data_IF_140971888248
#
_entry.id   IF_140971888248
#
_cell.length_a   1.000
_cell.length_b   1.000
_cell.length_c   1.000
_cell.angle_alpha   90.00
_cell.angle_beta   90.00
_cell.angle_gamma   90.00
#
_symmetry.space_group_name_H-M   'P 1'
#
loop_
_entity.id
_entity.type
_entity.pdbx_description
1 polymer ?
#
# COMPACT_ATOMS: atom_id res chain seq x y z
N UNK A 1 -49.24 11.64 -4.22
CA UNK A 1 -48.75 10.27 -3.46
C UNK A 1 -47.54 9.89 -3.91
N UNK A 2 -46.90 9.17 -2.83
CA UNK A 2 -45.18 9.07 -3.04
C UNK A 2 -44.38 8.48 -4.47
N UNK A 3 -43.31 8.50 -4.59
CA UNK A 3 -42.20 8.92 -4.22
C UNK A 3 -40.98 7.87 -3.90
N UNK A 4 -39.81 7.83 -4.31
CA UNK A 4 -38.42 7.61 -4.38
C UNK A 4 -38.77 5.61 -4.63
N UNK A 5 -37.66 5.48 -5.73
CA UNK A 5 -35.73 5.39 -5.16
C UNK A 5 -35.36 4.75 -6.15
N UNK A 6 -34.67 5.72 -6.54
CA UNK A 6 -33.00 6.28 -7.79
C UNK A 6 -32.28 5.82 -6.79
N UNK A 7 -31.65 4.79 -6.53
CA UNK A 7 -30.47 4.11 -5.49
C UNK A 7 -29.07 5.18 -6.19
N UNK A 8 -28.10 5.68 -6.13
CA UNK A 8 -27.27 6.38 -6.02
C UNK A 8 -25.86 5.85 -5.69
N UNK A 9 -24.77 5.60 -6.52
CA UNK A 9 -23.60 4.88 -5.84
C UNK A 9 -22.65 6.25 -5.88
N UNK A 10 -22.68 6.99 -4.44
CA UNK A 10 -21.83 7.91 -4.25
C UNK A 10 -20.50 7.98 -3.34
N UNK A 11 -20.00 6.58 -2.41
CA UNK A 11 -19.40 6.66 -1.67
C UNK A 11 -18.04 5.92 -1.67
N UNK A 12 -18.32 5.53 -3.39
CA UNK A 12 -16.32 4.66 -3.77
C UNK A 12 -15.47 5.90 -4.48
N UNK A 13 -15.79 7.11 -4.61
CA UNK A 13 -15.21 7.60 -5.75
C UNK A 13 -15.11 9.15 -4.72
N UNK A 14 -15.70 9.29 -3.55
CA UNK A 14 -14.69 10.43 -3.28
C UNK A 14 -13.62 10.32 -1.67
N UNK A 15 -13.49 8.91 -1.70
CA UNK A 15 -12.06 8.22 -0.66
C UNK A 15 -11.27 8.31 -2.01
N UNK A 16 -11.07 8.02 -3.05
CA UNK A 16 -10.36 7.52 -3.99
C UNK A 16 -9.34 8.97 -4.28
N UNK A 17 -10.58 10.49 -4.26
CA UNK A 17 -10.16 11.72 -4.55
C UNK A 17 -9.60 12.37 -3.93
N UNK A 18 -10.03 11.98 -2.16
CA UNK A 18 -9.36 12.85 -1.19
C UNK A 18 -7.98 12.12 -1.02
N UNK A 19 -7.45 10.84 -0.96
CA UNK A 19 -5.93 10.28 -1.09
C UNK A 19 -5.37 10.85 -2.23
N UNK A 20 -6.15 11.41 -3.52
CA UNK A 20 -5.52 11.63 -4.70
C UNK A 20 -4.76 13.28 -4.24
N UNK A 21 -5.81 14.00 -3.53
CA UNK A 21 -5.56 15.32 -3.12
C UNK A 21 -4.63 15.41 -2.45
N UNK A 22 -4.90 14.74 -0.81
CA UNK A 22 -3.82 14.58 0.16
C UNK A 22 -2.19 14.47 -0.34
N UNK A 23 -1.58 13.48 -1.28
CA UNK A 23 -1.03 13.14 -1.80
C UNK A 23 0.18 14.43 -2.97
N UNK A 24 -1.03 14.96 -3.70
CA UNK A 24 -0.88 16.38 -4.41
C UNK A 24 0.23 17.20 -3.49
N UNK A 25 -0.76 17.39 -2.49
CA UNK A 25 -0.40 18.61 -1.84
C UNK A 25 1.23 18.36 -1.05
N UNK A 26 1.31 16.76 -0.33
CA UNK A 26 2.18 16.74 0.27
C UNK A 26 3.74 16.73 -0.96
N UNK A 27 3.43 16.51 -2.56
CA UNK A 27 3.84 16.57 -3.57
C UNK A 27 4.62 18.24 -3.71
N UNK A 28 3.44 19.13 -4.16
CA UNK A 28 3.32 20.36 -3.88
C UNK A 28 4.40 21.35 -2.45
N UNK A 29 4.06 21.03 -1.26
CA UNK A 29 4.84 21.87 -0.69
C UNK A 29 6.16 20.92 -0.17
N UNK A 30 6.96 19.42 -1.27
CA UNK A 30 8.25 19.23 -1.47
C UNK A 30 8.84 18.57 0.02
N UNK A 31 8.29 18.77 1.04
CA UNK A 31 8.98 18.30 2.62
C UNK A 31 8.75 17.11 2.64
N UNK A 32 9.29 15.99 3.42
CA UNK A 32 9.57 14.64 3.98
C UNK A 32 8.35 14.30 2.73
N UNK A 33 8.50 14.26 1.36
CA UNK A 33 7.78 13.83 0.34
C UNK A 33 7.55 12.10 0.88
N UNK A 34 8.56 11.43 0.88
CA UNK A 34 8.21 9.99 1.19
C UNK A 34 7.76 9.54 2.04
N UNK A 35 7.66 10.04 3.43
CA UNK A 35 7.07 9.97 4.83
C UNK A 35 5.85 10.08 4.54
N UNK A 36 5.81 11.66 3.88
CA UNK A 36 3.83 12.11 3.69
C UNK A 36 3.15 10.69 3.08
N UNK A 37 3.66 10.66 1.23
CA UNK A 37 3.26 9.29 0.96
C UNK A 37 3.20 7.72 1.41
N UNK A 38 4.05 7.51 2.25
CA UNK A 38 3.89 6.45 3.22
C UNK A 38 2.62 6.21 4.02
N UNK A 39 2.77 7.33 4.82
CA UNK A 39 1.76 7.16 5.65
C UNK A 39 0.31 7.56 5.26
N UNK A 40 0.42 8.34 4.26
CA UNK A 40 -0.78 8.43 3.57
C UNK A 40 -1.48 7.52 2.71
N UNK A 41 -0.37 5.88 2.37
CA UNK A 41 -1.03 5.25 1.87
C UNK A 41 -1.11 4.02 3.07
N UNK A 42 -0.90 4.14 3.90
CA UNK A 42 -0.78 3.12 5.11
C UNK A 42 -2.28 3.58 5.55
N UNK A 43 -2.23 4.66 5.56
CA UNK A 43 -3.87 5.13 6.30
C UNK A 43 -4.74 4.71 5.62
N UNK A 44 -4.90 4.57 3.61
CA UNK A 44 -5.55 4.37 3.03
C UNK A 44 -6.31 2.53 3.50
N UNK A 45 -5.06 1.63 3.41
CA UNK A 45 -4.97 0.31 3.24
C UNK A 45 -5.42 -0.08 4.63
N UNK A 46 -5.55 0.92 5.63
CA UNK A 46 -5.81 0.48 6.78
C UNK A 46 -7.24 0.40 7.00
N UNK A 47 -7.40 1.56 6.23
CA UNK A 47 -9.16 1.44 6.22
C UNK A 47 -9.55 0.62 5.37
N UNK A 48 -9.22 0.19 4.03
CA UNK A 48 -9.97 -0.93 3.29
C UNK A 48 -8.84 -2.06 2.70
N UNK A 49 -8.42 -2.97 3.90
CA UNK A 49 -7.41 -3.73 3.88
C UNK A 49 -7.66 -5.05 2.90
N UNK A 50 -8.79 -4.91 1.49
CA UNK A 50 -8.91 -5.26 1.02
C UNK A 50 -8.04 -5.40 -0.41
N UNK A 51 -7.66 -6.21 -1.36
CA UNK A 51 -6.99 -6.33 -2.45
C UNK A 51 -7.19 -5.62 -3.52
N UNK A 52 -8.78 -5.64 -3.60
CA UNK A 52 -9.77 -4.62 -4.87
C UNK A 52 -9.46 -3.68 -4.71
N UNK A 53 -9.11 -3.00 -3.30
CA UNK A 53 -9.15 -1.62 -3.02
C UNK A 53 -7.54 -1.25 -3.65
N UNK A 54 -6.95 -1.95 -3.27
CA UNK A 54 -4.81 -1.91 -3.83
C UNK A 54 -4.85 -1.24 -4.69
N UNK A 55 -5.33 -1.68 -6.15
CA UNK A 55 -5.38 -0.93 -7.28
C UNK A 55 -5.77 0.45 -7.31
N UNK A 56 -6.92 0.91 -6.93
CA UNK A 56 -7.47 1.75 -6.98
C UNK A 56 -6.30 3.15 -5.52
N UNK A 57 -6.00 2.38 -4.88
CA UNK A 57 -5.42 3.59 -3.78
C UNK A 57 -4.16 3.45 -4.37
N UNK A 58 -3.33 3.05 -5.58
CA UNK A 58 -1.38 2.70 -6.01
C UNK A 58 -2.27 3.79 -6.86
N UNK A 59 -3.12 3.52 -7.54
CA UNK A 59 -3.64 4.32 -8.58
C UNK A 59 -3.78 5.82 -8.39
N UNK A 60 -4.63 6.41 -7.35
CA UNK A 60 -5.06 7.26 -6.71
C UNK A 60 -3.45 8.46 -6.03
N UNK A 61 -2.75 7.64 -5.35
CA UNK A 61 -1.62 8.10 -4.73
C UNK A 61 -0.74 8.58 -6.24
N UNK A 62 -0.17 7.40 -6.99
CA UNK A 62 0.48 7.76 -8.50
C UNK A 62 -0.08 9.24 -9.12
N UNK A 63 -1.57 9.23 -9.30
CA UNK A 63 -1.87 10.12 -9.90
C UNK A 63 -2.24 11.74 -9.28
N UNK A 64 -2.29 11.55 -7.72
CA UNK A 64 -2.03 13.07 -7.29
C UNK A 64 0.05 13.56 -6.87
N UNK A 65 0.92 12.56 -6.99
CA UNK A 65 2.21 12.17 -7.24
C UNK A 65 2.48 13.15 -8.75
N UNK A 66 1.48 12.85 -9.94
CA UNK A 66 2.05 13.62 -10.93
C UNK A 66 1.76 15.38 -11.39
N UNK A 67 0.12 14.90 -10.79
CA UNK A 67 -0.88 16.37 -10.25
C UNK A 67 0.62 17.03 -9.61
N UNK A 68 0.73 16.70 -8.25
CA UNK A 68 1.38 17.90 -7.59
C UNK A 68 3.20 17.99 -7.80
N UNK A 69 3.53 17.07 -8.90
CA UNK A 69 4.71 17.60 -9.45
C UNK A 69 4.48 18.38 -10.59
N UNK A 70 3.43 18.76 -10.99
CA UNK A 70 3.05 19.17 -12.02
C UNK A 70 2.56 20.80 -12.24
N UNK A 71 1.80 20.60 -10.73
CA UNK A 71 1.60 22.00 -9.81
C UNK A 71 2.91 22.69 -9.84
N UNK A 72 3.88 21.78 -8.92
CA UNK A 72 5.42 22.08 -8.44
C UNK A 72 6.07 22.96 -9.75
N UNK A 73 5.53 21.84 -10.38
CA UNK A 73 6.90 22.61 -12.05
C UNK A 73 6.19 23.96 -12.56
N UNK A 74 5.15 24.68 -12.63
CA UNK A 74 4.66 25.50 -13.03
C UNK A 74 4.34 26.57 -12.14
N UNK A 75 4.51 26.37 -10.93
CA UNK A 75 4.47 27.58 -9.55
C UNK A 75 6.12 27.86 -9.14
N UNK A 76 6.94 26.82 -9.56
CA UNK A 76 8.60 27.27 -9.44
C UNK A 76 9.37 26.53 -10.29
N UNK A 77 9.93 27.47 -11.19
CA UNK A 77 10.30 26.79 -12.46
C UNK A 77 11.90 26.41 -13.13
N UNK A 78 12.23 26.69 -11.40
CA UNK A 78 14.13 26.54 -11.24
C UNK A 78 13.98 25.74 -10.26
N UNK A 79 12.85 24.65 -9.59
CA UNK A 79 13.17 23.53 -8.71
C UNK A 79 12.89 22.04 -9.73
N UNK A 80 13.22 22.51 -11.13
CA UNK A 80 12.92 20.93 -11.89
C UNK A 80 13.33 19.50 -10.96
N UNK A 81 14.94 19.84 -10.49
CA UNK A 81 15.56 18.27 -9.80
C UNK A 81 15.21 18.22 -8.63
N UNK A 82 14.47 19.19 -7.79
CA UNK A 82 13.68 19.39 -6.45
C UNK A 82 12.67 18.52 -6.60
N UNK A 83 11.47 19.00 -7.74
CA UNK A 83 10.43 18.13 -8.60
C UNK A 83 10.84 16.77 -8.46
N UNK A 84 11.50 16.77 -9.25
CA UNK A 84 11.88 14.63 -9.82
C UNK A 84 12.34 14.06 -8.70
N UNK A 85 13.49 14.52 -7.67
CA UNK A 85 13.76 13.52 -6.22
C UNK A 85 12.39 13.57 -5.46
N UNK A 86 11.50 14.52 -5.57
CA UNK A 86 10.23 14.44 -4.21
C UNK A 86 9.29 13.46 -5.17
N UNK A 87 9.20 12.57 -6.60
CA UNK A 87 8.87 11.86 -7.33
C UNK A 87 9.40 10.66 -6.97
N UNK A 88 10.93 10.82 -6.98
CA UNK A 88 11.63 9.60 -6.50
C UNK A 88 11.38 8.91 -5.05
N UNK A 89 11.39 10.20 -4.09
CA UNK A 89 10.97 10.18 -2.74
C UNK A 89 9.12 9.30 -2.57
N UNK A 90 8.34 10.02 -3.64
CA UNK A 90 6.98 9.58 -3.03
C UNK A 90 6.75 7.73 -3.78
N UNK A 91 7.64 7.42 -4.74
CA UNK A 91 7.21 6.22 -5.15
C UNK A 91 7.80 5.38 -3.83
N UNK A 92 8.88 5.78 -3.25
CA UNK A 92 9.94 5.02 -2.53
C UNK A 92 9.35 5.07 -1.35
N UNK A 93 8.10 5.97 -0.81
CA UNK A 93 7.38 5.91 0.01
C UNK A 93 6.32 4.80 0.11
N UNK A 94 6.18 5.04 -1.28
CA UNK A 94 4.05 3.77 -1.90
C UNK A 94 4.96 2.47 -1.76
N UNK A 95 6.57 2.43 -2.10
CA UNK A 95 7.34 0.85 -2.05
C UNK A 95 7.05 0.44 -0.35
N UNK A 96 7.62 1.36 0.57
CA UNK A 96 7.44 1.24 1.75
C UNK A 96 6.14 1.11 2.33
N UNK A 97 4.93 1.85 2.15
CA UNK A 97 4.16 1.35 2.61
C UNK A 97 3.42 -0.42 2.17
N UNK A 98 3.83 -0.65 0.68
CA UNK A 98 3.57 -1.70 0.31
C UNK A 98 4.12 -3.23 1.14
N UNK A 99 5.36 -2.89 1.17
CA UNK A 99 6.51 -3.68 2.35
C UNK A 99 5.68 -3.80 3.96
N UNK A 100 5.42 -2.49 4.70
CA UNK A 100 4.39 -2.38 5.28
C UNK A 100 3.13 -3.48 5.33
N UNK A 101 2.22 -3.36 4.38
CA UNK A 101 1.14 -4.04 3.86
C UNK A 101 1.65 -5.79 4.09
N UNK A 102 2.76 -5.93 3.75
CA UNK A 102 3.33 -7.36 3.37
C UNK A 102 3.30 -8.12 4.76
N UNK A 103 4.16 -7.34 5.56
CA UNK A 103 4.45 -7.48 6.90
C UNK A 103 3.48 -7.58 7.51
N UNK A 104 2.72 -6.48 7.08
CA UNK A 104 1.57 -6.96 8.55
C UNK A 104 0.46 -8.26 8.18
N UNK A 105 0.44 -8.81 6.83
CA UNK A 105 -0.29 -9.74 6.35
C UNK A 105 0.42 -10.60 7.04
N UNK A 106 1.70 -11.17 6.78
CA UNK A 106 3.04 -12.01 7.55
C UNK A 106 2.01 -12.22 9.11
N UNK A 107 2.43 -11.11 9.96
CA UNK A 107 1.83 -11.44 11.35
C UNK A 107 0.53 -11.49 11.29
N UNK A 108 -0.13 -11.36 10.68
CA UNK A 108 -2.05 -11.76 11.44
C UNK A 108 -1.84 -12.93 10.62
N UNK A 109 -1.14 -13.33 9.54
CA UNK A 109 -1.48 -15.01 9.59
C UNK A 109 -0.90 -15.79 10.17
N UNK A 110 -0.05 -15.68 10.79
CA UNK A 110 1.42 -16.32 12.03
C UNK A 110 0.20 -15.76 13.43
N UNK A 111 -0.01 -14.83 13.35
CA UNK A 111 -1.55 -14.68 14.83
C UNK A 111 -2.81 -15.81 14.83
N UNK A 112 -3.18 -15.59 12.88
CA UNK A 112 -4.36 -16.60 12.94
C UNK A 112 -3.89 -18.24 13.08
N UNK A 113 -2.64 -18.56 12.83
CA UNK A 113 -2.43 -20.08 12.69
C UNK A 113 -2.32 -20.27 14.28
N UNK A 114 -1.58 -19.30 14.80
CA UNK A 114 -1.39 -19.68 16.32
C UNK A 114 -2.63 -19.70 17.29
N UNK A 115 -3.79 -19.33 16.50
CA UNK A 115 -4.93 -19.33 17.67
C UNK A 115 -5.65 -20.48 16.57
N UNK A 116 -4.90 -21.49 16.17
CA UNK A 116 -5.52 -22.51 15.11
C UNK A 116 -7.10 -22.32 14.59
N UNK A 117 -6.86 -21.05 13.84
CA UNK A 117 -8.11 -20.54 12.83
C UNK A 117 -7.96 -21.44 11.54
N UNK A 118 -9.68 -21.55 11.56
CA UNK A 118 -9.68 -22.59 10.31
C UNK A 118 -9.63 -22.08 8.72
N UNK A 119 -8.88 -22.04 7.61
CA UNK A 119 -9.16 -21.70 6.69
C UNK A 119 -9.67 -22.49 5.83
N UNK A 120 -9.96 -22.36 4.74
CA UNK A 120 -10.08 -23.44 3.52
C UNK A 120 -8.75 -23.58 2.56
N UNK A 121 -8.90 -24.27 1.62
CA UNK A 121 -7.54 -24.71 0.43
C UNK A 121 -8.11 -23.42 -0.42
N UNK A 122 -9.02 -23.01 -0.92
CA UNK A 122 -9.43 -21.91 -1.96
C UNK A 122 -8.58 -20.68 -1.43
N UNK A 123 -9.59 -20.69 0.11
CA UNK A 123 -9.01 -19.30 0.44
C UNK A 123 -7.55 -18.89 0.70
N UNK A 124 -7.17 -20.09 1.33
CA UNK A 124 -5.40 -19.91 1.28
C UNK A 124 -4.95 -19.23 -0.39
N UNK A 125 -5.50 -20.28 -1.47
CA UNK A 125 -4.50 -19.89 -2.46
C UNK A 125 -4.73 -18.64 -3.21
N UNK A 126 -6.11 -18.18 -2.78
CA UNK A 126 -6.76 -17.16 -3.27
C UNK A 126 -5.86 -15.66 -2.34
N UNK A 127 -5.68 -16.16 -0.90
CA UNK A 127 -4.76 -14.99 -0.16
C UNK A 127 -3.38 -15.19 -1.46
N UNK A 128 -2.63 -16.30 -1.22
CA UNK A 128 -1.25 -16.58 -1.39
C UNK A 128 -0.96 -15.90 -2.97
N UNK A 129 -2.23 -15.77 -3.77
CA UNK A 129 -2.45 -15.40 -5.33
C UNK A 129 -2.03 -13.56 -5.43
N UNK A 130 -3.24 -12.87 -4.62
CA UNK A 130 -2.95 -11.92 -3.87
C UNK A 130 -1.56 -11.20 -3.83
N UNK A 131 -1.02 -11.98 -2.79
CA UNK A 131 0.17 -11.49 -2.13
C UNK A 131 1.50 -11.38 -3.18
N UNK A 132 1.45 -12.67 -4.09
CA UNK A 132 2.19 -13.00 -5.36
C UNK A 132 1.85 -11.69 -6.66
N UNK A 133 1.04 -11.07 -6.69
CA UNK A 133 0.50 -9.84 -7.10
C UNK A 133 0.77 -8.87 -6.86
N UNK A 134 1.31 -7.87 -5.43
CA UNK A 134 1.56 -6.96 -5.07
C UNK A 134 2.37 -6.39 -6.12
N UNK A 135 3.30 -6.75 -6.00
CA UNK A 135 4.87 -6.50 -6.67
C UNK A 135 4.97 -6.12 -8.06
N UNK A 136 3.92 -7.28 -8.89
CA UNK A 136 3.01 -6.56 -9.98
C UNK A 136 2.05 -5.80 -10.57
N UNK A 137 1.54 -5.51 -9.22
CA UNK A 137 0.82 -4.26 -9.60
C UNK A 137 1.40 -3.16 -9.37
N UNK A 138 2.49 -3.15 -8.08
CA UNK A 138 3.25 -1.85 -8.23
C UNK A 138 3.86 -1.35 -9.44
N UNK A 139 4.99 -2.70 -10.03
CA UNK A 139 5.30 -1.90 -11.45
C UNK A 139 4.35 -1.68 -12.17
N UNK A 140 3.10 -2.52 -12.45
CA UNK A 140 1.99 -1.71 -13.63
C UNK A 140 1.33 -0.53 -13.26
N UNK A 141 1.41 -0.08 -12.40
CA UNK A 141 0.60 1.20 -11.54
C UNK A 141 1.44 2.25 -12.22
N UNK A 142 3.12 2.20 -11.55
CA UNK A 142 4.02 3.36 -11.70
C UNK A 142 4.63 3.13 -13.52
N UNK A 143 4.08 1.86 -14.04
CA UNK A 143 4.85 2.27 -15.68
C UNK A 143 3.28 2.99 -16.41
N UNK A 144 2.43 2.77 -15.80
CA UNK A 144 0.84 3.59 -16.19
C UNK A 144 0.84 4.95 -15.86
N UNK A 145 1.89 5.30 -14.69
CA UNK A 145 1.94 6.62 -14.54
C UNK A 145 2.54 7.62 -15.33
N UNK A 146 3.97 6.89 -15.49
CA UNK A 146 4.75 7.12 -16.32
C UNK A 146 4.47 7.27 -17.75
N UNK A 147 3.82 6.86 -18.01
CA UNK A 147 3.38 6.66 -19.73
C UNK A 147 2.05 7.76 -19.94
N UNK A 148 1.46 8.47 -19.18
CA UNK A 148 0.50 9.51 -18.94
C UNK A 148 1.05 10.60 -18.30
N UNK A 149 2.38 10.55 -18.31
CA UNK A 149 3.35 11.39 -17.64
C UNK A 149 4.09 12.70 -18.86
N UNK A 150 4.33 14.05 -18.27
CA UNK A 150 5.38 14.63 -19.34
C UNK A 150 6.34 14.40 -18.78
N UNK A 151 7.16 14.56 -20.41
CA UNK A 151 8.81 13.65 -20.22
C UNK A 151 9.53 13.80 -19.43
N UNK A 152 9.62 15.13 -18.37
CA UNK A 152 11.08 14.40 -17.24
C UNK A 152 10.49 13.99 -16.17
N UNK A 153 9.28 13.88 -16.14
CA UNK A 153 8.56 12.95 -14.94
C UNK A 153 7.97 11.28 -15.58
N UNK A 154 8.04 11.18 -17.05
CA UNK A 154 8.16 10.06 -17.36
C UNK A 154 9.06 9.31 -17.35
N UNK A 155 10.52 9.91 -17.80
CA UNK A 155 11.74 9.40 -17.40
C UNK A 155 11.95 8.98 -16.14
N UNK A 156 12.16 9.98 -15.36
CA UNK A 156 11.89 9.45 -13.88
C UNK A 156 11.85 8.45 -13.67
N UNK A 157 10.20 8.22 -13.74
CA UNK A 157 9.49 6.83 -13.32
C UNK A 157 10.06 5.32 -14.09
N UNK A 158 10.54 5.81 -15.04
CA UNK A 158 11.08 4.59 -16.32
C UNK A 158 12.18 3.93 -15.54
N UNK A 159 13.02 4.95 -14.99
CA UNK A 159 14.46 5.06 -14.61
C UNK A 159 14.20 4.52 -13.33
N UNK A 160 13.12 4.65 -12.24
CA UNK A 160 12.64 3.93 -11.14
C UNK A 160 12.58 2.46 -11.05
N UNK A 161 11.78 2.62 -12.18
CA UNK A 161 11.05 0.72 -12.63
C UNK A 161 12.29 0.25 -12.85
N UNK A 162 13.39 0.60 -13.86
CA UNK A 162 14.07 0.05 -14.51
C UNK A 162 15.11 -0.40 -12.95
N UNK A 163 15.73 0.49 -12.44
CA UNK A 163 16.81 0.24 -11.07
C UNK A 163 15.68 -0.55 -10.16
N UNK A 164 14.55 -0.67 -10.44
CA UNK A 164 13.95 -1.68 -8.80
C UNK A 164 13.57 -2.94 -9.63
N UNK A 165 13.36 -3.48 -10.74
CA UNK A 165 13.99 -4.35 -11.40
C UNK A 165 14.76 -5.21 -11.54
N UNK A 166 16.30 -4.40 -11.61
CA UNK A 166 17.41 -4.86 -11.14
C UNK A 166 18.15 -4.67 -9.74
N UNK A 167 17.77 -4.07 -8.67
CA UNK A 167 18.21 -4.02 -7.33
C UNK A 167 17.21 -4.78 -6.50
N UNK A 168 16.10 -5.02 -7.00
CA UNK A 168 14.95 -5.23 -5.75
C UNK A 168 13.97 -3.83 -5.54
N UNK A 169 12.83 -4.49 -4.87
CA UNK A 169 12.31 -3.52 -4.05
C UNK A 169 11.78 -3.79 -2.56
N UNK A 170 11.48 -2.29 -1.79
CA UNK A 170 10.85 -2.96 -0.52
C UNK A 170 9.99 -4.33 -0.25
N UNK A 171 9.31 -4.13 -1.09
CA UNK A 171 7.79 -4.71 -1.16
C UNK A 171 8.13 -5.77 -1.61
N UNK A 172 9.12 -6.16 -2.63
CA UNK A 172 9.53 -7.34 -3.21
C UNK A 172 10.17 -8.55 -2.28
N UNK A 173 10.89 -7.75 -1.24
CA UNK A 173 11.72 -8.42 -0.26
C UNK A 173 10.98 -8.60 0.49
N UNK A 174 10.04 -8.07 1.14
CA UNK A 174 9.15 -8.33 1.63
C UNK A 174 8.08 -9.35 2.00
N UNK A 175 7.84 -9.84 0.49
CA UNK A 175 6.50 -10.55 -0.12
C UNK A 175 7.44 -11.64 0.29
N UNK A 176 8.74 -11.66 -0.17
CA UNK A 176 9.63 -13.02 -0.24
C UNK A 176 9.48 -13.61 1.31
N UNK A 177 9.46 -13.02 2.20
CA UNK A 177 9.87 -13.17 3.29
C UNK A 177 8.03 -13.52 3.94
N UNK A 178 7.23 -12.92 3.76
CA UNK A 178 5.53 -13.25 4.21
C UNK A 178 5.59 -14.58 3.34
N UNK A 179 5.36 -14.94 1.73
CA UNK A 179 5.34 -16.01 1.07
C UNK A 179 6.21 -17.29 1.99
N UNK A 180 7.00 -16.98 2.36
CA UNK A 180 8.11 -17.95 3.39
C UNK A 180 7.31 -18.22 4.40
N UNK A 181 6.59 -17.48 5.26
CA UNK A 181 6.41 -17.66 6.13
C UNK A 181 4.78 -18.29 6.03
N UNK A 182 4.12 -17.95 5.19
CA UNK A 182 2.42 -18.41 4.47
C UNK A 182 3.30 -20.22 4.33
N UNK A 183 4.08 -20.43 3.51
CA UNK A 183 4.28 -21.90 3.16
C UNK A 183 4.41 -22.57 4.37
N UNK A 184 5.40 -22.16 5.79
CA UNK A 184 5.39 -22.77 6.71
C UNK A 184 4.34 -22.79 7.64
N UNK A 185 3.23 -22.30 7.54
CA UNK A 185 1.98 -22.53 8.28
C UNK A 185 1.11 -23.36 7.90
N UNK A 186 1.41 -23.06 6.52
CA UNK A 186 0.43 -24.29 5.88
C UNK A 186 0.46 -25.79 5.98
N UNK A 187 2.41 -25.85 5.84
CA UNK A 187 2.70 -27.08 5.73
C UNK A 187 2.76 -27.63 7.10
N UNK A 188 2.79 -26.95 8.41
CA UNK A 188 2.70 -27.45 9.33
C UNK A 188 1.45 -27.96 10.74
N UNK A 189 0.30 -26.95 9.79
CA UNK A 189 -1.03 -26.98 10.09
C UNK A 189 -1.76 -28.30 9.83
N UNK A 190 -1.50 -29.21 8.87
CA UNK A 190 -1.56 -30.98 8.24
C UNK A 190 -3.12 -30.67 8.35
N UNK A 191 -4.13 -29.94 8.39
CA UNK A 191 -5.72 -29.90 8.87
C UNK A 191 -5.86 -29.39 7.73
N UNK A 192 -5.94 -28.91 6.66
CA UNK A 192 -7.28 -28.21 5.54
C UNK A 192 -8.58 -29.32 6.21
N UNK A 193 -9.23 -28.44 6.71
CA UNK A 193 -10.47 -29.24 7.24
C UNK A 193 -11.11 -29.34 5.95
N UNK A 194 -11.44 -30.48 5.67
CA UNK A 194 -12.61 -31.15 4.87
C UNK A 194 -13.85 -30.53 5.20
N UNK A 195 -14.68 -29.78 5.80
CA UNK A 195 -15.75 -29.05 6.20
C UNK A 195 -16.52 -28.30 5.15
N UNK A 196 -17.38 -28.99 5.23
CA UNK A 196 -18.14 -28.09 3.62
C UNK A 196 -18.95 -26.66 4.35
N UNK A 197 -18.83 -25.73 3.49
CA UNK A 197 -19.45 -24.49 2.71
C UNK A 197 -20.18 -23.44 4.19
N UNK A 198 -20.24 -23.30 5.03
CA UNK A 198 -21.06 -22.11 5.73
C UNK A 198 -20.30 -21.20 6.68
N UNK A 199 -18.74 -21.03 6.71
CA UNK A 199 -18.23 -20.15 7.41
C UNK A 199 -17.38 -19.35 6.91
N UNK A 200 -17.50 -18.99 5.64
CA UNK A 200 -16.32 -19.09 3.82
C UNK A 200 -15.88 -16.95 4.67
N UNK A 201 -16.83 -16.17 5.63
CA UNK A 201 -16.25 -14.72 4.91
C UNK A 201 -16.07 -14.23 6.50
N UNK A 202 -15.75 -14.87 7.53
CA UNK A 202 -15.26 -14.19 9.09
C UNK A 202 -13.52 -14.38 9.21
N UNK A 203 -13.30 -15.43 8.36
CA UNK A 203 -11.89 -15.66 8.89
C UNK A 203 -11.13 -14.76 8.35
N UNK A 204 -11.60 -14.37 6.94
CA UNK A 204 -10.35 -13.40 6.09
C UNK A 204 -10.72 -12.20 6.25
N UNK A 205 -12.14 -11.34 6.63
CA UNK A 205 -12.41 -10.64 7.49
C UNK A 205 -11.65 -10.10 8.60
N UNK A 206 -11.54 -11.16 9.50
CA UNK A 206 -10.84 -11.11 10.64
C UNK A 206 -8.93 -10.75 10.67
N UNK A 207 -8.68 -11.45 9.78
CA UNK A 207 -7.24 -11.60 9.14
C UNK A 207 -7.60 -9.96 8.76
N UNK A 208 -7.72 -9.57 7.77
CA UNK A 208 -7.60 -8.35 6.65
C UNK A 208 -8.16 -7.18 8.19
N UNK A 209 -8.61 -7.32 9.15
CA UNK A 209 -9.28 -6.57 10.49
C UNK A 209 -7.50 -6.02 11.31
N UNK A 210 -6.75 -7.50 11.35
CA UNK A 210 -5.55 -7.85 11.92
C UNK A 210 -4.41 -7.12 11.32
N UNK A 211 -4.25 -7.05 9.80
CA UNK A 211 -3.82 -6.09 8.91
C UNK A 211 -3.53 -4.83 9.04
N UNK A 212 -4.82 -4.51 9.09
CA UNK A 212 -5.01 -2.95 9.13
C UNK A 212 -4.87 -2.51 10.96
N UNK A 213 -4.65 -3.42 11.62
CA UNK A 213 -4.49 -2.99 12.75
C UNK A 213 -3.19 -2.82 13.28
N UNK A 214 -2.34 -3.96 12.31
CA UNK A 214 -0.74 -3.79 12.18
C UNK A 214 0.07 -2.81 11.75
N UNK A 215 -0.94 -2.46 10.43
CA UNK A 215 -0.01 -1.35 9.53
C UNK A 215 -0.26 -0.19 10.58
N UNK A 216 -1.46 0.12 11.26
CA UNK A 216 -1.76 1.62 12.01
C UNK A 216 -1.04 1.01 13.63
N UNK A 217 -0.41 0.34 13.73
CA UNK A 217 0.64 0.54 15.35
C UNK A 217 2.11 0.42 14.54
N UNK A 218 2.16 0.31 13.64
CA UNK A 218 3.47 -0.11 12.65
C UNK A 218 4.16 1.57 12.52
N UNK A 219 2.65 2.17 11.79
CA UNK A 219 2.83 4.45 12.06
C UNK A 219 3.51 4.21 13.62
N UNK A 220 2.50 4.23 14.35
CA UNK A 220 2.30 4.66 15.65
C UNK A 220 3.82 4.83 16.46
N UNK A 221 4.45 3.08 16.57
CA UNK A 221 5.45 3.24 17.31
C UNK A 221 6.40 4.06 15.97
N UNK A 222 6.70 4.34 14.93
CA UNK A 222 7.87 4.93 14.45
C UNK A 222 7.16 6.31 14.78
N UNK A 223 6.16 6.82 15.27
CA UNK A 223 6.22 8.49 15.97
C UNK A 223 6.55 8.05 16.82
N UNK A 224 6.63 7.00 17.92
CA UNK A 224 7.32 7.81 18.95
C UNK A 224 8.40 7.13 18.99
N UNK A 225 9.20 6.41 18.09
CA UNK A 225 10.48 6.37 18.32
C UNK A 225 11.11 7.52 17.68
N UNK A 226 10.87 8.23 16.63
CA UNK A 226 11.12 9.56 16.16
C UNK A 226 11.54 10.69 17.04
N UNK A 227 10.58 10.54 18.07
CA UNK A 227 10.08 11.69 19.46
C UNK A 227 11.05 11.58 20.77
N UNK A 228 12.12 10.43 20.43
CA UNK A 228 12.85 10.26 21.34
C UNK A 228 13.63 11.71 21.99
N UNK A 229 14.05 12.30 23.15
CA UNK A 229 14.14 13.28 23.67
C UNK A 229 15.45 12.96 23.64
N UNK A 230 16.77 14.02 23.11
CA UNK A 230 17.50 14.08 23.12
C UNK A 230 18.29 15.05 24.15
N UNK A 231 17.96 14.18 25.38
CA UNK A 231 18.89 14.67 26.74
C UNK A 231 20.13 14.68 26.80
N UNK A 232 21.00 15.52 26.99
CA UNK A 232 22.46 16.23 27.22
C UNK A 232 22.61 15.33 28.81
N UNK A 233 23.36 14.97 28.38
CA UNK A 233 24.70 14.86 30.03
C UNK A 233 25.99 14.66 28.77
N UNK A 234 26.96 16.05 29.01
CA UNK A 234 27.71 16.68 29.72
C UNK A 234 28.65 16.04 30.50
#
# INVERSE_FOLDING_TARGET
MQGKSDSKPIHKSGKASALESEVREAIAHGNNVQQAVRDLTVKALSTRPDFESLRHILTAVMQGVREGAQQRMQNNSGETHAVLESIRDAVAGLDTALAQFAEASKLALEEAAGRAQKFSSEELAHLRSELESIEHLFFEVVQASASSAQQAVSETLRDFVTHAKRNGTAVGSQLEDTLTAFNREISSTGRVGLETGVRLTHAITELMRQVATGMLSGVAERVKSGRKPSDRRS
#
